data_IF_753078045208
#
_entry.id   IF_753078045208
#
_cell.length_a   1.000
_cell.length_b   1.000
_cell.length_c   1.000
_cell.angle_alpha   90.00
_cell.angle_beta   90.00
_cell.angle_gamma   90.00
#
_symmetry.space_group_name_H-M   'P 1'
#
loop_
_entity.id
_entity.type
_entity.pdbx_description
1 polymer ?
#
# COMPACT_ATOMS: atom_id res chain seq x y z
N UNK A 1 -26.79 -27.29 4.01
CA UNK A 1 -27.38 -25.78 4.85
C UNK A 1 -26.28 -24.87 4.65
N UNK A 2 -26.80 -23.26 4.82
CA UNK A 2 -25.85 -22.61 3.49
C UNK A 2 -25.25 -22.06 5.10
N UNK A 3 -23.74 -22.03 4.75
CA UNK A 3 -22.85 -21.78 6.08
C UNK A 3 -23.15 -20.10 6.71
N UNK A 4 -22.77 -19.71 7.79
CA UNK A 4 -22.90 -19.11 8.53
C UNK A 4 -21.61 -18.18 8.55
N UNK A 5 -22.08 -16.84 8.75
CA UNK A 5 -20.99 -15.29 8.05
C UNK A 5 -20.31 -15.60 9.27
N UNK A 6 -20.33 -16.05 10.49
CA UNK A 6 -19.65 -16.12 11.61
C UNK A 6 -18.14 -17.23 11.54
N UNK A 7 -18.86 -18.50 11.13
CA UNK A 7 -18.12 -19.41 10.69
C UNK A 7 -16.99 -19.42 9.77
N UNK A 8 -17.56 -18.64 8.53
CA UNK A 8 -16.62 -18.14 7.53
C UNK A 8 -15.51 -16.90 7.92
N UNK A 9 -15.77 -16.09 8.96
CA UNK A 9 -15.11 -14.80 9.61
C UNK A 9 -14.25 -15.98 10.55
N UNK A 10 -14.48 -16.65 11.38
CA UNK A 10 -13.70 -17.41 12.12
C UNK A 10 -12.69 -18.35 11.16
N UNK A 11 -12.90 -18.66 9.95
CA UNK A 11 -12.00 -19.21 9.57
C UNK A 11 -10.98 -18.32 9.14
N UNK A 12 -11.34 -17.08 8.52
CA UNK A 12 -10.32 -16.07 7.76
C UNK A 12 -9.67 -15.55 8.45
N UNK A 13 -9.82 -15.25 9.97
CA UNK A 13 -9.14 -15.15 11.08
C UNK A 13 -8.02 -16.20 11.59
N UNK A 14 -8.13 -17.52 11.44
CA UNK A 14 -7.45 -18.71 11.69
C UNK A 14 -6.37 -18.54 10.28
N UNK A 15 -7.11 -18.42 9.37
CA UNK A 15 -6.14 -18.28 8.17
C UNK A 15 -5.08 -17.17 8.25
N UNK A 16 -5.44 -15.73 8.67
CA UNK A 16 -4.99 -14.55 8.68
C UNK A 16 -3.61 -15.26 9.93
N UNK A 17 -4.10 -15.84 11.16
CA UNK A 17 -3.24 -16.01 12.52
C UNK A 17 -1.91 -17.00 12.08
N UNK A 18 -2.03 -18.01 11.20
CA UNK A 18 -1.64 -18.97 10.39
C UNK A 18 -0.71 -18.64 9.09
N UNK A 19 -0.60 -17.12 9.02
CA UNK A 19 0.01 -16.75 7.76
C UNK A 19 0.15 -17.29 6.83
N UNK A 20 -0.94 -17.68 6.41
CA UNK A 20 -1.43 -18.72 5.40
C UNK A 20 -1.50 -17.93 4.17
N UNK A 21 -0.06 -18.42 3.38
CA UNK A 21 0.46 -17.72 2.33
C UNK A 21 -0.19 -18.51 1.36
N UNK A 22 -1.64 -17.02 0.83
CA UNK A 22 -2.27 -17.28 -0.83
C UNK A 22 -2.29 -18.92 -0.92
N UNK A 23 -2.65 -19.93 -0.51
CA UNK A 23 -3.22 -20.69 -1.17
C UNK A 23 -4.55 -20.31 -1.97
N UNK A 24 -4.29 -20.06 -2.97
CA UNK A 24 -5.60 -19.68 -4.27
C UNK A 24 -6.79 -20.32 -3.75
N UNK A 25 -6.70 -21.60 -3.56
CA UNK A 25 -7.70 -22.73 -3.77
C UNK A 25 -8.15 -22.30 -1.97
N UNK A 26 -7.68 -22.41 -0.69
CA UNK A 26 -8.30 -21.96 -0.02
C UNK A 26 -9.08 -20.65 0.47
N UNK A 27 -8.11 -19.79 -0.30
CA UNK A 27 -8.31 -18.48 -0.04
C UNK A 27 -9.94 -18.17 -1.07
N UNK A 28 -9.52 -18.76 -2.25
CA UNK A 28 -10.86 -18.45 -3.27
C UNK A 28 -12.12 -19.36 -2.92
N UNK A 29 -12.41 -20.27 -2.18
CA UNK A 29 -13.22 -21.19 -1.79
C UNK A 29 -13.72 -20.31 -0.68
N UNK A 30 -12.64 -19.74 0.14
CA UNK A 30 -13.23 -19.26 1.56
C UNK A 30 -13.75 -18.16 0.74
N UNK A 31 -13.38 -16.99 0.18
CA UNK A 31 -13.78 -16.07 -0.50
C UNK A 31 -15.55 -16.16 -0.85
N UNK A 32 -15.42 -17.59 -1.98
CA UNK A 32 -16.43 -17.35 -2.95
C UNK A 32 -18.05 -18.07 -1.67
N UNK A 33 -17.27 -18.57 -0.60
CA UNK A 33 -18.57 -18.87 0.51
C UNK A 33 -19.16 -17.23 0.65
N UNK A 34 -18.24 -16.48 1.58
CA UNK A 34 -18.33 -15.53 1.39
C UNK A 34 -19.14 -14.43 0.85
N UNK A 35 -19.02 -14.49 -0.39
CA UNK A 35 -19.58 -13.89 -1.63
C UNK A 35 -20.57 -14.18 -1.86
N UNK A 36 -21.25 -15.81 -1.68
CA UNK A 36 -22.63 -16.53 -1.51
C UNK A 36 -23.12 -15.80 -0.96
N UNK A 37 -22.86 -15.54 0.59
CA UNK A 37 -23.44 -15.26 1.83
C UNK A 37 -23.59 -13.43 1.92
N UNK A 38 -23.06 -12.87 0.93
CA UNK A 38 -22.97 -11.12 0.95
C UNK A 38 -23.94 -10.14 1.69
N UNK A 39 -25.01 -10.71 1.32
CA UNK A 39 -26.51 -10.24 1.90
C UNK A 39 -27.01 -10.42 3.35
N UNK A 40 -25.96 -10.97 4.01
CA UNK A 40 -26.42 -11.38 5.47
C UNK A 40 -25.35 -10.68 6.09
N UNK A 41 -24.05 -9.90 5.55
CA UNK A 41 -23.50 -9.43 6.20
C UNK A 41 -23.82 -8.34 6.92
N UNK A 42 -23.62 -7.82 7.88
CA UNK A 42 -23.90 -6.87 8.36
C UNK A 42 -23.11 -5.82 8.69
N UNK A 43 -23.19 -4.68 9.32
CA UNK A 43 -22.17 -3.68 9.68
C UNK A 43 -20.87 -3.97 10.50
N UNK A 44 -21.14 -4.73 11.47
CA UNK A 44 -20.26 -4.90 12.64
C UNK A 44 -19.38 -6.20 11.82
N UNK A 45 -19.37 -6.75 10.83
CA UNK A 45 -18.80 -7.59 10.56
C UNK A 45 -17.28 -7.32 9.60
N UNK A 46 -17.77 -5.70 8.75
CA UNK A 46 -17.03 -4.91 7.94
C UNK A 46 -15.65 -4.78 8.18
N UNK A 47 -15.34 -4.20 9.94
CA UNK A 47 -13.50 -4.05 9.83
C UNK A 47 -12.82 -5.25 9.69
N UNK A 48 -13.38 -6.31 10.55
CA UNK A 48 -13.01 -7.52 10.15
C UNK A 48 -12.66 -8.18 8.64
N UNK A 49 -13.88 -8.09 7.97
CA UNK A 49 -13.32 -8.21 6.62
C UNK A 49 -12.71 -7.58 5.46
N UNK A 50 -12.49 -6.19 5.72
CA UNK A 50 -11.73 -5.11 5.31
C UNK A 50 -10.15 -5.52 6.27
N UNK A 51 -9.96 -5.77 7.68
CA UNK A 51 -8.92 -6.38 7.98
C UNK A 51 -8.18 -7.51 7.26
N UNK A 52 -9.07 -8.60 7.16
CA UNK A 52 -8.74 -9.69 6.56
C UNK A 52 -8.43 -9.66 5.10
N UNK A 53 -8.82 -8.96 4.52
CA UNK A 53 -8.45 -8.71 2.84
C UNK A 53 -7.35 -7.87 2.44
N UNK A 54 -7.10 -6.78 3.38
CA UNK A 54 -6.33 -5.93 3.74
C UNK A 54 -4.95 -6.92 3.99
N UNK A 55 -4.49 -7.34 5.14
CA UNK A 55 -3.65 -8.10 5.48
C UNK A 55 -3.47 -9.43 4.93
N UNK A 56 -4.18 -10.04 3.75
CA UNK A 56 -4.24 -10.91 2.97
C UNK A 56 -3.88 -10.86 1.90
N UNK A 57 -3.94 -9.36 1.37
CA UNK A 57 -3.59 -8.75 0.09
C UNK A 57 -4.61 -9.21 -1.03
N UNK A 58 -5.99 -9.52 -0.67
CA UNK A 58 -6.71 -9.78 -1.45
C UNK A 58 -7.97 -8.95 -2.21
N UNK A 59 -7.19 -8.19 -2.16
CA UNK A 59 -8.45 -6.61 -2.80
C UNK A 59 -7.99 -6.52 -4.21
N UNK A 60 -7.09 -7.36 -5.00
CA UNK A 60 -7.31 -7.51 -5.99
C UNK A 60 -8.47 -8.15 -6.76
N UNK A 61 -8.64 -9.10 -6.24
CA UNK A 61 -9.87 -10.46 -6.44
C UNK A 61 -11.38 -9.45 -6.80
N UNK A 62 -11.77 -9.61 -7.87
CA UNK A 62 -13.30 -9.79 -8.06
C UNK A 62 -14.26 -9.61 -7.11
N UNK A 63 -14.27 -10.97 -6.30
CA UNK A 63 -15.67 -11.26 -5.46
C UNK A 63 -14.94 -10.47 -4.44
N UNK A 64 -13.83 -10.22 -3.36
CA UNK A 64 -13.84 -9.24 -2.77
C UNK A 64 -14.43 -8.10 -2.79
N UNK A 65 -14.03 -7.13 -4.38
CA UNK A 65 -14.62 -5.86 -4.75
C UNK A 65 -15.90 -5.91 -4.47
N UNK A 66 -16.51 -7.16 -5.40
CA UNK A 66 -18.37 -7.13 -5.05
C UNK A 66 -18.86 -7.71 -3.74
N UNK A 67 -17.71 -7.84 -2.69
CA UNK A 67 -18.35 -8.64 -1.56
C UNK A 67 -18.13 -6.39 -0.49
N UNK A 68 -17.22 -5.93 -0.79
CA UNK A 68 -16.94 -4.51 -0.55
C UNK A 68 -17.84 -3.80 -1.09
N UNK A 69 -18.29 -3.78 -2.28
CA UNK A 69 -18.80 -2.86 -2.95
C UNK A 69 -20.78 -3.36 -2.67
N UNK A 70 -21.04 -4.45 -2.02
CA UNK A 70 -22.33 -4.75 -1.71
C UNK A 70 -22.71 -4.43 -0.57
N UNK A 71 -21.31 -4.48 0.63
CA UNK A 71 -21.52 -3.91 1.78
C UNK A 71 -21.77 -2.21 2.28
N UNK A 72 -20.95 -1.67 1.03
CA UNK A 72 -21.27 0.10 1.25
C UNK A 72 -22.05 1.15 1.89
N UNK A 73 -23.44 0.38 1.53
CA UNK A 73 -24.16 1.04 1.70
C UNK A 73 -24.97 0.82 3.29
N UNK A 74 -23.85 -0.17 3.69
CA UNK A 74 -24.10 -0.62 5.14
C UNK A 74 -23.30 -0.15 6.06
N UNK A 75 -22.48 0.80 5.54
CA UNK A 75 -21.21 1.83 6.59
C UNK A 75 -21.52 3.15 6.31
N UNK A 76 -21.80 3.64 4.87
CA UNK A 76 -22.08 4.86 4.59
C UNK A 76 -22.61 5.68 5.81
N UNK A 77 -22.37 6.34 6.58
CA UNK A 77 -23.41 7.05 7.56
C UNK A 77 -23.88 6.38 9.11
N UNK A 78 -23.31 5.37 9.23
CA UNK A 78 -23.72 4.18 10.27
C UNK A 78 -22.82 4.84 11.23
N UNK A 79 -23.17 5.11 12.85
CA UNK A 79 -22.36 4.96 13.95
C UNK A 79 -22.57 3.89 14.72
N UNK A 80 -21.56 3.68 15.72
CA UNK A 80 -20.88 2.77 16.34
C UNK A 80 -19.53 1.34 16.54
N UNK A 81 -19.35 2.53 15.07
CA UNK A 81 -17.54 1.94 14.77
C UNK A 81 -16.46 2.78 15.75
N UNK A 82 -15.41 1.99 15.97
CA UNK A 82 -14.06 2.89 15.93
C UNK A 82 -13.41 4.42 15.00
N UNK A 83 -13.18 5.47 14.88
CA UNK A 83 -12.20 5.74 14.22
C UNK A 83 -11.18 4.98 13.59
N UNK A 84 -10.57 3.84 14.08
CA UNK A 84 -9.04 3.19 13.82
C UNK A 84 -10.13 2.26 12.63
N UNK A 85 -11.29 1.86 12.85
CA UNK A 85 -12.34 1.02 11.93
C UNK A 85 -12.65 1.71 10.74
N UNK A 86 -13.06 2.86 10.77
CA UNK A 86 -13.62 3.52 9.63
C UNK A 86 -12.46 4.15 8.72
N UNK A 87 -11.48 4.58 9.87
CA UNK A 87 -10.55 4.47 8.78
C UNK A 87 -9.57 3.46 7.61
N UNK A 88 -9.33 1.82 8.87
CA UNK A 88 -9.45 1.07 7.91
C UNK A 88 -10.58 0.39 6.91
N UNK A 89 -11.54 0.63 6.98
CA UNK A 89 -12.77 0.33 5.74
C UNK A 89 -12.45 1.28 4.59
N UNK A 90 -12.33 2.96 5.24
CA UNK A 90 -12.26 4.09 4.00
C UNK A 90 -10.39 3.78 3.31
N UNK A 91 -9.44 2.88 4.04
CA UNK A 91 -8.19 2.82 3.37
C UNK A 91 -8.59 1.61 2.31
N UNK A 92 -9.65 0.57 2.82
CA UNK A 92 -9.93 -0.56 1.87
C UNK A 92 -10.66 -0.29 0.54
N UNK A 93 -11.26 0.79 1.13
CA UNK A 93 -12.37 1.31 -0.15
C UNK A 93 -11.48 2.02 -1.15
N UNK A 94 -10.74 2.70 -1.29
CA UNK A 94 -9.35 3.63 -1.44
C UNK A 94 -8.68 2.96 -2.06
N UNK A 95 -8.19 1.55 -1.97
CA UNK A 95 -7.38 0.43 -2.66
C UNK A 95 -8.10 -0.32 -3.84
N UNK A 96 -9.63 -0.29 -3.57
CA UNK A 96 -10.16 -0.77 -4.94
C UNK A 96 -10.88 0.06 -5.76
N UNK A 97 -10.33 1.10 -5.87
CA UNK A 97 -11.47 2.54 -6.42
C UNK A 97 -12.30 3.22 -5.93
N UNK A 98 -13.04 2.68 -5.23
CA UNK A 98 -14.01 3.90 -4.72
C UNK A 98 -13.76 4.86 -4.00
N UNK A 99 -13.29 5.46 -4.48
CA UNK A 99 -12.85 7.04 -3.65
C UNK A 99 -13.60 7.87 -3.12
N UNK A 100 -14.81 7.76 -3.86
CA UNK A 100 -15.68 8.64 -3.55
C UNK A 100 -16.71 7.99 -1.97
N UNK A 101 -16.78 6.94 -2.08
CA UNK A 101 -16.69 6.42 -0.60
C UNK A 101 -15.56 6.39 0.23
N UNK A 102 -14.73 6.32 0.25
CA UNK A 102 -13.39 6.42 0.80
C UNK A 102 -13.67 8.13 1.64
N UNK A 103 -13.75 8.62 1.08
CA UNK A 103 -14.07 10.35 1.17
C UNK A 103 -15.02 10.53 2.21
N UNK A 104 -16.57 9.88 1.81
CA UNK A 104 -17.57 9.58 2.87
C UNK A 104 -17.61 8.98 4.05
N UNK A 105 -16.95 7.83 3.92
CA UNK A 105 -16.43 7.53 5.02
C UNK A 105 -15.61 7.91 6.14
N UNK A 106 -14.79 8.93 5.63
CA UNK A 106 -13.48 9.76 6.17
C UNK A 106 -14.30 11.02 6.93
N UNK A 107 -15.42 11.73 5.86
CA UNK A 107 -15.95 13.26 6.16
C UNK A 107 -16.72 13.06 7.31
N UNK A 108 -17.64 11.52 7.51
CA UNK A 108 -18.68 11.38 8.14
C UNK A 108 -18.72 11.22 9.61
N UNK A 109 -16.91 10.25 9.92
CA UNK A 109 -16.93 9.94 11.05
C UNK A 109 -15.52 10.73 11.56
N UNK A 110 -15.09 11.48 11.20
CA UNK A 110 -13.78 12.22 11.72
C UNK A 110 -14.32 13.17 13.03
N UNK A 111 -13.82 13.14 14.02
CA UNK A 111 -13.83 14.45 15.15
C UNK A 111 -12.44 14.41 15.25
N UNK A 112 -11.84 16.02 15.77
CA UNK A 112 -10.68 16.10 16.03
C UNK A 112 -10.49 15.89 17.22
N UNK A 113 -11.37 15.89 18.64
CA UNK A 113 -11.08 15.53 19.54
C UNK A 113 -10.64 14.23 19.66
N UNK A 114 -11.31 12.90 18.76
CA UNK A 114 -10.92 11.48 19.05
C UNK A 114 -9.75 11.72 18.56
N UNK A 115 -8.92 12.43 17.25
CA UNK A 115 -8.08 12.27 16.83
C UNK A 115 -7.13 12.93 17.74
N UNK A 116 -6.91 14.09 18.36
CA UNK A 116 -6.32 14.38 19.27
C UNK A 116 -5.78 13.10 20.55
N UNK A 117 -6.71 12.90 20.67
CA UNK A 117 -6.84 11.71 22.12
C UNK A 117 -6.64 10.45 21.26
N UNK A 118 -6.66 9.64 20.55
CA UNK A 118 -5.96 8.62 20.17
C UNK A 118 -5.05 8.52 19.93
N UNK A 119 -4.54 6.80 20.32
CA UNK A 119 -3.45 6.10 20.56
C UNK A 119 -2.41 6.57 19.39
N UNK A 120 -0.71 5.78 19.24
CA UNK A 120 0.13 6.87 18.19
C UNK A 120 -0.53 5.61 17.00
N UNK A 121 -0.88 3.99 17.12
CA UNK A 121 -1.11 3.74 16.61
C UNK A 121 -2.36 3.61 15.61
N UNK A 122 -3.58 3.66 16.03
CA UNK A 122 -4.88 4.72 15.99
C UNK A 122 -4.70 5.61 14.69
N UNK A 123 -3.63 7.02 15.54
CA UNK A 123 -3.69 8.11 14.91
C UNK A 123 -2.29 7.59 13.15
N UNK A 124 -1.51 6.70 13.61
CA UNK A 124 -0.49 6.28 12.39
C UNK A 124 -1.72 5.45 11.05
N UNK A 125 -2.85 4.87 11.87
CA UNK A 125 -4.01 4.64 11.06
C UNK A 125 -4.32 5.51 10.01
N UNK A 126 -5.29 6.17 10.95
CA UNK A 126 -5.85 7.26 9.91
C UNK A 126 -4.76 8.19 9.45
N UNK A 127 -3.71 8.38 9.77
CA UNK A 127 -3.07 9.18 8.65
C UNK A 127 -2.49 8.46 7.51
N UNK A 128 -2.34 7.40 7.58
CA UNK A 128 -2.04 6.54 5.99
C UNK A 128 -3.28 6.49 5.20
N UNK A 129 -4.97 6.23 6.01
CA UNK A 129 -5.59 6.23 5.17
C UNK A 129 -6.05 8.05 4.44
N UNK A 130 -5.47 9.25 5.25
CA UNK A 130 -5.70 10.42 4.86
C UNK A 130 -4.49 10.22 3.68
N UNK A 131 -3.23 10.16 4.05
CA UNK A 131 -2.60 9.84 2.60
C UNK A 131 -2.51 9.74 1.54
N UNK A 132 -3.33 8.28 1.52
CA UNK A 132 -3.57 7.75 0.64
C UNK A 132 -4.90 8.08 -0.31
N UNK A 133 -5.82 8.91 0.40
CA UNK A 133 -6.69 9.41 -0.09
C UNK A 133 -6.29 11.03 -0.83
N UNK A 134 -5.35 11.74 -0.27
CA UNK A 134 -4.76 12.61 -0.26
C UNK A 134 -4.31 12.10 -1.82
N UNK A 135 -3.30 11.33 -1.68
CA UNK A 135 -2.31 10.88 -2.79
C UNK A 135 -2.88 10.70 -4.27
N UNK A 136 -4.24 9.84 -3.81
CA UNK A 136 -5.24 9.45 -5.14
C UNK A 136 -5.96 10.63 -5.70
N UNK A 137 -6.27 11.54 -4.89
CA UNK A 137 -6.69 12.62 -5.26
C UNK A 137 -5.78 13.85 -6.11
N UNK A 138 -4.87 13.88 -5.50
CA UNK A 138 -3.52 15.35 -5.85
C UNK A 138 -3.05 14.73 -7.38
N UNK A 139 -2.10 13.26 -6.78
CA UNK A 139 -1.09 12.58 -7.65
C UNK A 139 -1.88 11.68 -8.55
N UNK A 140 -2.90 11.28 -8.44
CA UNK A 140 -3.57 10.34 -9.02
C UNK A 140 -4.34 10.72 -10.14
N UNK A 141 -4.87 12.04 -9.93
CA UNK A 141 -6.06 13.06 -10.95
C UNK A 141 -7.60 12.51 -10.52
N UNK A 142 -7.95 11.99 -9.36
CA UNK A 142 -8.77 11.41 -9.23
C UNK A 142 -10.03 12.64 -8.58
N UNK A 143 -10.93 12.70 -9.54
CA UNK A 143 -11.59 13.79 -9.31
C UNK A 143 -13.11 13.52 -8.19
N UNK A 144 -13.14 13.52 -7.09
CA UNK A 144 -13.44 12.81 -6.10
C UNK A 144 -14.78 13.94 -5.49
N UNK A 145 -15.33 15.19 -6.18
CA UNK A 145 -16.30 15.81 -5.64
C UNK A 145 -16.36 16.49 -4.27
N UNK A 146 -15.43 16.54 -3.70
CA UNK A 146 -14.89 16.58 -2.21
C UNK A 146 -13.95 17.37 -1.94
N UNK A 147 -13.79 18.52 -1.16
CA UNK A 147 -12.41 18.97 -0.75
C UNK A 147 -12.13 18.47 1.12
N UNK A 148 -13.02 17.62 1.68
CA UNK A 148 -13.36 17.33 2.56
C UNK A 148 -11.98 16.82 3.19
N UNK A 149 -11.61 15.82 2.51
CA UNK A 149 -9.84 15.16 3.07
C UNK A 149 -9.29 15.97 3.03
N UNK A 150 -8.58 17.11 2.37
CA UNK A 150 -7.54 18.24 2.07
C UNK A 150 -7.74 19.46 3.31
N UNK A 151 -8.77 19.44 3.86
CA UNK A 151 -9.71 20.52 4.93
C UNK A 151 -9.45 19.42 6.13
N UNK A 152 -9.29 18.61 6.38
CA UNK A 152 -9.24 17.92 7.53
C UNK A 152 -7.88 17.48 7.81
N UNK A 153 -6.91 17.14 6.82
CA UNK A 153 -5.49 16.99 6.75
C UNK A 153 -4.89 18.56 7.20
N UNK A 154 -5.58 19.68 6.76
CA UNK A 154 -5.03 20.79 7.15
C UNK A 154 -5.18 20.95 8.95
N UNK A 155 -6.13 21.05 9.49
CA UNK A 155 -6.79 20.94 10.64
C UNK A 155 -5.78 20.32 11.33
N UNK A 156 -5.75 18.91 11.48
CA UNK A 156 -4.47 18.03 12.17
C UNK A 156 -2.73 18.47 11.85
N UNK A 157 -2.40 19.03 11.01
CA UNK A 157 -1.19 19.22 10.35
C UNK A 157 -0.43 20.09 11.83
N UNK A 158 -0.92 20.80 12.03
CA UNK A 158 -0.53 21.72 13.42
C UNK A 158 -0.53 21.09 14.76
N UNK A 159 -1.32 20.31 15.01
CA UNK A 159 -1.39 18.87 16.03
C UNK A 159 -0.07 17.80 15.65
N UNK A 160 -0.09 17.68 14.93
CA UNK A 160 0.66 16.45 14.08
C UNK A 160 2.46 17.12 14.34
N UNK A 161 2.41 18.35 13.85
CA UNK A 161 3.91 18.85 14.14
C UNK A 161 4.14 19.11 15.28
N UNK A 162 3.46 19.41 16.36
CA UNK A 162 3.03 19.95 17.62
C UNK A 162 3.51 18.43 18.50
N UNK A 163 2.53 17.50 17.94
CA UNK A 163 2.94 16.33 18.28
C UNK A 163 4.82 15.80 18.35
N UNK A 164 4.56 15.92 17.02
CA UNK A 164 6.36 15.11 16.51
C UNK A 164 7.56 16.27 17.38
N UNK A 165 7.18 17.38 17.50
CA UNK A 165 8.43 18.27 18.44
C UNK A 165 8.26 18.19 19.32
N UNK A 166 7.04 18.03 20.42
CA UNK A 166 7.46 17.32 21.59
C UNK A 166 8.06 16.05 22.04
N UNK A 167 8.36 14.87 21.21
CA UNK A 167 8.81 13.84 21.14
C UNK A 167 10.28 13.84 21.17
N UNK A 168 10.72 14.22 22.67
CA UNK A 168 12.29 13.52 22.81
C UNK A 168 12.50 12.21 22.38
N UNK A 169 13.39 12.41 21.46
CA UNK A 169 13.82 11.32 20.97
C UNK A 169 15.21 10.51 21.62
N UNK A 170 15.86 11.63 22.38
CA UNK A 170 17.38 10.79 23.17
C UNK A 170 16.49 9.97 24.00
N UNK A 171 15.39 9.57 24.47
CA UNK A 171 15.15 9.12 25.40
C UNK A 171 13.97 7.62 25.34
N UNK A 172 14.39 7.88 23.77
CA UNK A 172 13.66 6.13 23.26
C UNK A 172 14.65 5.41 23.15
N UNK A 173 14.20 4.16 24.02
CA UNK A 173 15.30 3.52 24.18
C UNK A 173 15.33 1.48 23.41
N UNK A 174 14.07 2.13 22.88
CA UNK A 174 13.51 0.42 21.35
C UNK A 174 13.41 1.11 20.59
N UNK A 175 13.98 -0.04 19.49
CA UNK A 175 13.97 -0.17 17.81
C UNK A 175 12.84 0.04 17.26
N UNK A 176 11.39 -0.16 18.59
CA UNK A 176 10.03 -0.23 18.10
C UNK A 176 9.73 1.00 17.73
N UNK A 177 9.87 1.54 19.02
CA UNK A 177 9.47 3.13 18.93
C UNK A 177 9.88 3.67 18.15
N UNK A 178 11.70 3.94 17.39
CA UNK A 178 11.77 5.00 16.48
C UNK A 178 11.16 4.47 15.52
N UNK A 179 10.83 3.17 15.00
CA UNK A 179 9.98 3.04 13.99
C UNK A 179 8.76 3.51 13.77
N UNK A 180 7.97 3.58 14.47
CA UNK A 180 6.51 3.79 15.14
C UNK A 180 7.11 4.93 14.90
N UNK A 181 7.24 6.00 15.59
CA UNK A 181 7.55 7.54 15.36
C UNK A 181 8.00 7.96 14.24
N UNK A 182 9.32 7.24 13.24
CA UNK A 182 9.92 7.37 11.61
C UNK A 182 8.63 7.42 11.40
N UNK A 183 7.47 6.24 11.30
CA UNK A 183 6.32 5.94 10.45
C UNK A 183 5.81 7.89 10.84
N UNK A 184 4.96 7.96 11.80
CA UNK A 184 4.42 8.89 11.85
C UNK A 184 5.01 10.24 11.61
N UNK A 185 6.43 10.54 11.76
CA UNK A 185 6.88 11.84 10.88
C UNK A 185 6.89 11.93 9.48
N UNK A 186 7.07 10.67 8.54
CA UNK A 186 7.21 10.47 7.27
C UNK A 186 5.55 10.45 6.81
N UNK A 187 4.79 9.81 7.46
CA UNK A 187 3.08 10.26 7.02
C UNK A 187 2.99 11.70 7.02
N UNK A 188 3.72 12.51 8.42
CA UNK A 188 3.11 13.98 8.62
C UNK A 188 3.92 14.55 7.40
N UNK A 189 4.62 14.52 7.07
CA UNK A 189 5.97 15.14 6.28
C UNK A 189 5.18 14.74 4.74
N UNK A 190 5.14 13.91 3.90
CA UNK A 190 4.19 13.04 3.31
C UNK A 190 2.58 13.90 2.90
N UNK A 191 1.58 14.25 3.75
CA UNK A 191 0.89 14.61 4.18
C UNK A 191 1.05 16.30 4.12
N UNK A 192 2.23 16.96 4.47
CA UNK A 192 2.29 18.10 4.83
C UNK A 192 3.02 18.67 3.24
N UNK A 193 3.93 18.03 2.71
CA UNK A 193 4.26 17.77 1.00
C UNK A 193 2.95 17.88 0.40
N UNK A 194 2.25 17.04 0.07
CA UNK A 194 0.90 17.17 -1.02
C UNK A 194 -0.04 18.69 -0.86
N UNK A 195 -0.11 19.09 0.43
CA UNK A 195 -0.39 20.04 1.14
C UNK A 195 -0.07 21.48 0.42
N UNK A 196 1.52 21.69 0.37
CA UNK A 196 2.98 22.36 -0.20
C UNK A 196 2.45 23.44 1.14
N UNK A 197 2.63 22.73 2.52
CA UNK A 197 3.18 23.33 3.64
C UNK A 197 3.93 22.58 4.15
N UNK A 198 5.12 21.97 3.91
CA UNK A 198 5.86 21.64 4.37
C UNK A 198 6.67 22.39 5.24
N UNK A 199 7.12 22.21 6.49
CA UNK A 199 7.99 22.97 7.13
C UNK A 199 9.53 21.95 7.03
N UNK A 200 10.19 22.65 6.35
CA UNK A 200 12.28 22.42 6.01
C UNK A 200 12.57 21.73 6.36
N UNK A 201 12.61 22.35 7.91
CA UNK A 201 13.38 21.55 9.32
C UNK A 201 12.91 20.27 9.25
N UNK A 202 11.99 19.88 9.11
CA UNK A 202 11.31 18.32 9.18
C UNK A 202 12.23 17.72 8.71
N UNK A 203 12.70 17.59 7.76
CA UNK A 203 13.61 16.99 6.86
C UNK A 203 15.00 16.40 7.72
N UNK A 204 15.69 17.72 8.48
CA UNK A 204 16.95 17.19 8.96
C UNK A 204 17.11 16.49 10.31
N UNK A 205 15.80 15.37 10.13
CA UNK A 205 15.61 14.49 11.07
C UNK A 205 16.42 12.93 11.11
N UNK A 206 17.62 12.56 11.76
CA UNK A 206 18.18 11.79 11.31
C UNK A 206 17.37 10.21 11.84
N UNK A 207 16.33 10.20 12.39
CA UNK A 207 15.31 9.69 12.59
C UNK A 207 14.14 9.09 11.39
N UNK A 208 14.42 9.49 10.61
CA UNK A 208 13.33 9.23 8.79
C UNK A 208 14.10 8.04 8.57
N UNK A 209 15.51 8.17 8.97
CA UNK A 209 16.21 6.66 8.37
C UNK A 209 15.47 5.29 8.93
N UNK A 210 14.65 5.50 9.79
CA UNK A 210 13.97 4.21 10.53
C UNK A 210 12.68 3.30 9.91
N UNK A 211 12.53 4.63 9.12
CA UNK A 211 10.58 4.01 8.44
C UNK A 211 11.11 3.23 7.46
N UNK A 212 10.02 2.82 6.46
CA UNK A 212 10.15 1.41 5.80
C UNK A 212 10.17 1.99 4.87
N UNK A 213 10.62 1.31 3.65
CA UNK A 213 11.17 1.69 2.38
C UNK A 213 9.77 2.38 1.71
N UNK A 214 8.79 1.74 1.95
CA UNK A 214 7.71 2.63 1.00
C UNK A 214 7.59 4.09 1.62
N UNK A 215 7.57 3.96 3.01
CA UNK A 215 7.36 5.69 3.85
C UNK A 215 8.38 6.75 3.04
N UNK A 216 9.67 5.78 3.18
CA UNK A 216 10.94 7.00 2.20
C UNK A 216 10.73 6.85 0.83
N UNK A 217 9.95 6.25 0.06
CA UNK A 217 9.78 6.06 -1.29
C UNK A 217 8.89 7.63 -1.44
N UNK A 218 7.90 7.64 -0.83
CA UNK A 218 6.94 8.52 -0.73
C UNK A 218 7.35 10.10 -0.85
N UNK A 219 8.61 10.09 0.05
CA UNK A 219 9.17 11.24 0.37
C UNK A 219 10.15 11.68 -0.09
N UNK A 220 10.81 11.04 -1.18
CA UNK A 220 12.34 10.56 -1.68
C UNK A 220 12.18 11.76 -2.63
N UNK A 221 11.70 12.47 -3.28
CA UNK A 221 12.49 13.72 -3.56
C UNK A 221 12.44 15.26 -2.97
N UNK A 222 11.92 14.84 -1.61
CA UNK A 222 12.74 15.90 -0.43
C UNK A 222 13.94 15.65 0.04
N UNK A 223 14.60 13.90 -0.34
CA UNK A 223 15.43 13.27 0.67
C UNK A 223 16.95 13.51 -0.14
N UNK A 224 17.92 14.12 0.70
CA UNK A 224 19.20 14.04 0.13
C UNK A 224 19.46 12.30 -0.82
N UNK A 225 20.87 12.46 -1.78
CA UNK A 225 20.77 11.54 -2.22
C UNK A 225 21.81 10.44 -1.60
N UNK A 226 22.26 10.07 -0.73
CA UNK A 226 22.90 9.76 0.16
C UNK A 226 21.39 8.61 1.13
N UNK A 227 20.11 8.88 1.66
CA UNK A 227 18.94 8.78 1.78
C UNK A 227 18.15 7.75 0.67
N UNK A 228 18.06 8.23 -0.70
CA UNK A 228 17.48 7.35 -1.87
C UNK A 228 18.89 6.09 -1.94
N UNK A 229 20.24 6.77 -2.22
CA UNK A 229 20.89 5.27 -2.10
C UNK A 229 20.61 3.99 -1.28
N UNK A 230 20.39 4.56 0.20
CA UNK A 230 19.89 3.88 1.22
C UNK A 230 19.06 2.77 0.89
N UNK A 231 17.56 3.44 0.14
CA UNK A 231 16.64 3.18 -0.07
C UNK A 231 16.71 1.88 -1.27
N UNK A 232 17.96 2.12 -2.19
CA UNK A 232 18.26 1.29 -3.42
C UNK A 232 18.54 -0.19 -2.83
N UNK A 233 19.21 0.50 -2.03
CA UNK A 233 20.32 -0.82 -0.91
C UNK A 233 18.87 -1.60 -0.18
N UNK A 234 17.88 -1.10 0.62
CA UNK A 234 17.12 -1.91 1.32
C UNK A 234 16.12 -2.73 0.20
N UNK A 235 15.76 -2.18 -0.75
CA UNK A 235 15.12 -3.17 -2.28
C UNK A 235 16.01 -3.98 -2.81
N UNK A 236 17.40 -4.04 -2.81
CA UNK A 236 17.78 -4.81 -3.32
C UNK A 236 18.16 -5.98 -2.75
N UNK A 237 18.32 -5.46 -1.13
CA UNK A 237 18.29 -6.60 -0.18
C UNK A 237 16.80 -7.64 0.70
N UNK A 238 15.70 -6.56 0.42
CA UNK A 238 14.68 -7.22 0.56
C UNK A 238 14.08 -8.52 -0.27
N UNK A 239 13.11 -9.34 0.55
CA UNK A 239 12.55 -10.44 0.11
C UNK A 239 11.49 -9.95 -0.94
N UNK A 240 11.24 -11.14 -2.30
CA UNK A 240 10.11 -10.89 -2.93
C UNK A 240 8.66 -10.34 -2.27
N UNK A 241 8.44 -10.90 -1.57
CA UNK A 241 7.05 -10.07 -0.94
C UNK A 241 7.06 -8.73 -0.63
N UNK A 242 8.22 -8.81 0.53
CA UNK A 242 8.30 -7.18 0.78
C UNK A 242 8.58 -6.56 -0.60
N UNK A 243 9.46 -6.85 -1.57
CA UNK A 243 9.09 -5.54 -2.40
C UNK A 243 7.74 -5.99 -3.57
N UNK A 244 7.22 -6.74 -3.75
CA UNK A 244 5.73 -7.23 -3.86
C UNK A 244 4.71 -6.33 -3.09
N UNK A 245 5.09 -5.90 -1.80
CA UNK A 245 4.01 -5.28 -0.93
C UNK A 245 4.60 -3.76 -1.40
N UNK A 246 5.69 -3.10 -1.72
CA UNK A 246 6.10 -1.89 -2.00
C UNK A 246 5.08 -1.47 -3.00
N UNK A 247 5.46 -2.40 -4.59
CA UNK A 247 4.65 -2.03 -5.55
C UNK A 247 3.16 -1.77 -5.77
N UNK A 248 2.44 -2.73 -4.91
CA UNK A 248 1.10 -2.84 -4.17
C UNK A 248 0.82 -1.57 -3.86
N UNK A 249 1.46 -1.01 -3.18
CA UNK A 249 1.27 -0.02 -2.01
C UNK A 249 2.07 1.12 -2.64
N UNK A 250 2.51 1.47 -4.07
CA UNK A 250 3.04 2.41 -5.22
C UNK A 250 1.66 2.41 -6.17
N UNK A 251 1.27 1.07 -6.16
CA UNK A 251 0.18 1.57 -7.14
C UNK A 251 -0.94 1.94 -7.06
N UNK A 252 -1.59 1.65 -5.18
CA UNK A 252 -2.47 2.08 -4.51
C UNK A 252 -2.47 3.48 -4.83
N UNK A 253 -1.61 3.93 -3.87
CA UNK A 253 -1.01 5.62 -3.50
C UNK A 253 -1.12 6.54 -4.75
N UNK A 254 -0.73 5.78 -6.13
CA UNK A 254 -0.77 6.65 -7.63
C UNK A 254 0.40 7.24 -7.61
N UNK A 255 1.95 6.79 -6.62
CA UNK A 255 2.54 7.45 -6.59
C UNK A 255 3.45 7.16 -8.03
N UNK A 256 3.79 9.20 -8.67
CA UNK A 256 4.63 9.19 -9.64
C UNK A 256 6.09 8.75 -9.85
N UNK A 257 6.83 7.93 -8.59
CA UNK A 257 8.31 7.79 -8.23
C UNK A 257 8.90 6.82 -8.97
N UNK A 258 8.92 6.80 -10.46
CA UNK A 258 9.54 6.16 -11.27
C UNK A 258 10.92 5.83 -11.23
N UNK A 259 11.88 6.35 -10.16
CA UNK A 259 13.20 6.02 -9.93
C UNK A 259 13.34 5.07 -9.81
N UNK A 260 12.31 4.10 -8.72
CA UNK A 260 12.66 3.02 -7.79
C UNK A 260 12.24 2.10 -8.35
N UNK A 261 11.05 2.37 -9.60
CA UNK A 261 10.40 1.03 -10.25
C UNK A 261 11.67 0.11 -11.10
N UNK A 262 12.13 0.73 -10.96
CA UNK A 262 13.21 -0.12 -11.74
C UNK A 262 14.02 -1.36 -10.46
N UNK A 263 14.66 -0.70 -9.94
CA UNK A 263 15.16 -1.15 -8.66
C UNK A 263 14.16 -2.55 -7.92
N UNK A 264 12.78 -1.92 -8.30
CA UNK A 264 11.71 -2.78 -7.64
C UNK A 264 11.79 -3.98 -8.68
N UNK A 265 11.51 -3.75 -9.76
CA UNK A 265 11.07 -5.17 -10.89
C UNK A 265 12.47 -5.72 -11.33
N UNK A 266 13.59 -5.14 -10.78
CA UNK A 266 14.76 -5.96 -11.57
C UNK A 266 15.10 -6.90 -9.63
N UNK A 267 14.66 -6.15 -8.81
CA UNK A 267 14.71 -7.31 -7.75
C UNK A 267 13.51 -8.61 -7.31
N UNK A 268 11.91 -8.12 -8.69
CA UNK A 268 11.42 -9.56 -8.26
C UNK A 268 12.07 -10.59 -9.27
N UNK A 269 12.68 -10.03 -10.13
CA UNK A 269 13.25 -11.01 -11.62
C UNK A 269 14.43 -11.51 -10.81
N UNK A 270 15.07 -11.21 -9.84
CA UNK A 270 16.46 -11.41 -9.48
C UNK A 270 16.35 -12.91 -7.91
N UNK A 271 14.75 -12.80 -7.73
CA UNK A 271 14.15 -14.17 -6.65
C UNK A 271 14.47 -15.57 -7.17
N UNK A 272 15.49 -16.32 -7.23
CA UNK A 272 15.40 -17.12 -7.30
C UNK A 272 14.30 -18.07 -7.35
N UNK A 273 14.25 -19.11 -8.57
CA UNK A 273 12.69 -20.19 -8.31
C UNK A 273 13.67 -21.14 -7.62
N UNK A 274 12.96 -21.94 -6.82
CA UNK A 274 13.80 -22.89 -6.16
C UNK A 274 14.11 -24.32 -6.93
N UNK A 275 15.26 -24.66 -7.52
CA UNK A 275 15.50 -25.85 -8.28
C UNK A 275 14.61 -27.16 -7.83
N UNK A 276 14.07 -27.23 -6.85
CA UNK A 276 13.50 -28.92 -6.20
C UNK A 276 12.16 -28.38 -5.80
N UNK A 277 11.54 -27.91 -6.14
CA UNK A 277 10.14 -27.72 -5.63
C UNK A 277 9.67 -28.60 -6.86
N UNK A 278 9.16 -29.99 -6.11
CA UNK A 278 8.61 -30.89 -6.94
C UNK A 278 7.01 -29.81 -7.17
N UNK A 279 6.10 -30.31 -7.58
CA UNK A 279 4.53 -29.56 -7.99
C UNK A 279 3.64 -29.93 -6.27
N UNK A 280 4.23 -28.56 -5.40
CA UNK A 280 4.00 -28.76 -4.25
C UNK A 280 3.09 -27.05 -4.10
N UNK A 281 2.60 -27.12 -3.06
CA UNK A 281 1.82 -25.56 -2.74
C UNK A 281 2.91 -24.23 -3.01
N UNK A 282 4.07 -24.48 -2.54
CA UNK A 282 4.91 -23.51 -2.84
C UNK A 282 5.26 -22.94 -4.11
N UNK A 283 5.22 -23.83 -5.19
CA UNK A 283 5.20 -23.23 -6.67
C UNK A 283 3.73 -22.84 -6.92
N UNK A 284 2.89 -22.77 -6.37
CA UNK A 284 1.42 -22.59 -6.76
C UNK A 284 1.48 -21.21 -5.86
N UNK A 285 2.17 -21.05 -4.92
CA UNK A 285 2.24 -19.88 -3.64
C UNK A 285 3.06 -18.46 -4.87
N UNK A 286 3.85 -18.97 -5.57
CA UNK A 286 4.72 -17.94 -6.46
C UNK A 286 3.94 -17.55 -7.74
N UNK A 287 2.68 -18.26 -8.28
CA UNK A 287 2.51 -18.38 -9.60
C UNK A 287 1.30 -16.64 -8.92
N UNK A 288 0.59 -16.87 -7.72
CA UNK A 288 -0.43 -15.39 -7.83
C UNK A 288 0.59 -14.21 -7.36
N UNK A 289 1.61 -14.34 -6.76
CA UNK A 289 2.34 -13.09 -6.61
C UNK A 289 2.66 -12.71 -7.85
N UNK A 290 3.29 -14.05 -8.71
CA UNK A 290 3.80 -13.11 -9.83
C UNK A 290 3.35 -12.62 -10.94
N UNK A 291 1.51 -13.07 -10.95
CA UNK A 291 0.32 -12.46 -11.86
C UNK A 291 -0.10 -11.58 -11.64
N UNK A 292 0.40 -11.09 -9.94
CA UNK A 292 -0.08 -9.73 -9.58
C UNK A 292 1.06 -8.47 -9.72
N UNK A 293 2.27 -9.26 -9.83
CA UNK A 293 3.79 -8.39 -10.00
C UNK A 293 3.52 -8.37 -11.92
N UNK A 294 2.91 -9.19 -12.34
CA UNK A 294 2.54 -8.98 -13.84
C UNK A 294 1.36 -7.84 -14.48
N UNK A 295 0.42 -7.95 -13.20
CA UNK A 295 -0.50 -7.06 -13.25
C UNK A 295 0.16 -5.28 -12.82
N UNK A 296 1.01 -5.34 -12.35
CA UNK A 296 1.74 -4.11 -11.76
C UNK A 296 2.36 -3.74 -12.68
N UNK A 297 3.03 -4.42 -13.28
CA UNK A 297 4.28 -3.95 -14.56
C UNK A 297 3.27 -3.74 -15.86
N UNK A 298 2.32 -4.20 -16.24
CA UNK A 298 1.25 -3.83 -17.09
C UNK A 298 1.04 -2.63 -16.96
N UNK A 299 0.08 -2.01 -15.59
CA UNK A 299 -0.13 -0.84 -15.00
C UNK A 299 0.76 -0.10 -15.11
N UNK A 300 2.18 -0.15 -15.27
CA UNK A 300 3.45 0.74 -14.81
C UNK A 300 3.84 1.30 -16.46
N UNK A 301 3.18 0.31 -16.97
CA UNK A 301 3.64 0.09 -18.63
C UNK A 301 2.39 0.99 -19.07
N UNK A 302 1.54 0.62 -18.95
CA UNK A 302 0.22 2.48 -19.48
C UNK A 302 0.32 3.08 -18.74
N UNK A 303 0.83 3.84 -17.57
CA UNK A 303 1.05 4.93 -16.79
C UNK A 303 2.19 5.69 -17.59
N UNK A 304 3.55 4.78 -17.94
CA UNK A 304 4.57 5.67 -18.62
C UNK A 304 4.07 6.12 -19.96
N UNK A 305 3.44 4.96 -20.82
CA UNK A 305 2.96 5.24 -21.99
C UNK A 305 1.87 6.81 -21.95
N UNK A 306 0.86 6.74 -21.26
CA UNK A 306 0.21 8.02 -20.68
C UNK A 306 1.17 8.97 -20.74
N UNK A 307 2.08 9.04 -19.31
CA UNK A 307 3.22 10.14 -18.71
C UNK A 307 4.01 11.26 -20.41
N UNK A 308 4.19 9.69 -20.98
CA UNK A 308 5.46 10.60 -22.17
C UNK A 308 4.19 11.15 -23.22
N UNK A 309 3.06 10.70 -23.38
CA UNK A 309 2.38 11.42 -24.07
C UNK A 309 1.85 13.47 -24.00
N UNK A 310 2.19 13.60 -22.59
CA UNK A 310 1.69 14.41 -21.68
C UNK A 310 2.90 15.67 -21.55
N UNK A 311 4.57 14.70 -20.94
CA UNK A 311 5.15 15.82 -20.99
C UNK A 311 6.31 15.64 -21.97
N UNK A 312 6.77 16.72 -22.06
CA UNK A 312 8.56 16.78 -22.98
C UNK A 312 9.63 16.23 -21.62
N UNK A 313 9.64 16.95 -20.26
CA UNK A 313 10.66 16.79 -19.30
C UNK A 313 10.54 15.27 -19.31
N UNK A 314 11.56 14.79 -18.77
CA UNK A 314 11.62 13.55 -18.65
C UNK A 314 11.84 12.61 -19.34
N UNK A 315 11.46 12.41 -20.59
CA UNK A 315 10.73 11.66 -21.69
C UNK A 315 11.70 10.66 -22.27
N UNK A 316 12.97 11.16 -22.14
CA UNK A 316 14.39 9.93 -22.33
C UNK A 316 14.78 9.07 -21.26
N UNK A 317 14.26 9.40 -19.63
CA UNK A 317 14.11 8.75 -18.79
C UNK A 317 13.25 7.99 -18.61
N UNK A 318 11.88 8.25 -19.16
CA UNK A 318 10.55 7.25 -18.97
C UNK A 318 10.72 6.52 -20.14
N UNK A 319 11.22 6.81 -20.98
CA UNK A 319 11.67 5.89 -22.43
C UNK A 319 12.81 4.95 -21.87
N UNK A 320 13.78 5.33 -21.41
CA UNK A 320 14.80 4.28 -21.19
C UNK A 320 13.99 2.68 -20.09
N UNK A 321 13.53 3.40 -18.99
CA UNK A 321 12.35 2.89 -18.26
C UNK A 321 11.39 1.71 -18.89
N UNK A 322 11.08 2.27 -19.82
CA UNK A 322 9.90 1.55 -20.29
C UNK A 322 10.31 0.19 -21.53
N UNK A 323 11.67 1.07 -22.05
CA UNK A 323 12.36 -0.45 -22.81
C UNK A 323 12.78 -2.06 -22.11
N UNK A 324 13.11 -0.84 -20.78
CA UNK A 324 13.90 -1.95 -20.18
C UNK A 324 12.84 -2.86 -18.96
N UNK A 325 11.40 -2.28 -18.84
CA UNK A 325 10.16 -2.81 -18.42
C UNK A 325 9.53 -3.62 -19.00
N UNK A 326 9.47 -3.48 -20.91
CA UNK A 326 9.15 -4.28 -22.47
C UNK A 326 9.70 -5.51 -22.24
N UNK A 327 11.60 -5.03 -21.66
CA UNK A 327 12.03 -6.57 -22.11
C UNK A 327 11.51 -7.51 -20.59
N UNK A 328 11.73 -7.15 -19.52
CA UNK A 328 11.34 -8.09 -18.28
C UNK A 328 9.72 -8.66 -18.71
N UNK A 329 9.12 -7.60 -19.37
CA UNK A 329 7.63 -8.71 -20.04
C UNK A 329 7.96 -9.45 -20.89
N UNK A 330 9.01 -9.25 -21.90
CA UNK A 330 8.98 -10.12 -23.32
C UNK A 330 9.60 -11.71 -22.74
N UNK A 331 10.38 -11.21 -21.80
CA UNK A 331 11.44 -12.77 -21.34
C UNK A 331 10.44 -13.68 -20.23
N UNK A 332 8.93 -12.92 -19.68
CA UNK A 332 8.21 -14.34 -18.96
C UNK A 332 8.84 -14.44 -17.71
N UNK A 333 9.89 -13.71 -17.50
CA UNK A 333 10.56 -13.76 -15.74
C UNK A 333 9.96 -14.13 -15.00
N UNK A 334 8.44 -12.96 -14.46
CA UNK A 334 8.23 -12.88 -13.60
C UNK A 334 7.08 -13.77 -13.74
N UNK A 335 6.33 -14.66 -14.59
CA UNK A 335 5.74 -15.47 -14.87
C UNK A 335 6.21 -16.77 -14.28
N UNK A 336 7.27 -16.83 -15.36
CA UNK A 336 8.34 -18.09 -15.12
C UNK A 336 9.61 -17.71 -14.54
N UNK A 337 9.93 -18.49 -13.43
CA UNK A 337 11.04 -17.82 -12.43
C UNK A 337 12.26 -18.87 -13.11
N UNK A 338 13.21 -17.98 -13.46
CA UNK A 338 15.00 -18.79 -13.33
C UNK A 338 15.24 -19.01 -13.07
N UNK A 339 15.36 -20.96 -13.73
CA UNK A 339 15.99 -22.39 -13.05
C UNK A 339 17.63 -21.78 -12.43
N UNK A 340 18.17 -20.40 -12.67
CA UNK A 340 19.49 -20.28 -12.45
C UNK A 340 19.62 -19.94 -10.57
N UNK A 341 20.92 -20.31 -10.06
CA UNK A 341 20.56 -19.56 -8.63
C UNK A 341 21.44 -18.33 -8.95
N UNK A 342 22.25 -17.51 -10.09
CA UNK A 342 22.65 -16.84 -10.32
C UNK A 342 21.98 -15.57 -10.51
N UNK A 343 22.47 -14.77 -9.75
CA UNK A 343 21.71 -12.98 -9.77
C UNK A 343 21.75 -12.71 -11.42
N UNK A 344 20.63 -12.70 -11.96
CA UNK A 344 20.17 -11.88 -13.33
C UNK A 344 20.66 -11.04 -13.25
N UNK A 345 21.47 -10.29 -13.13
CA UNK A 345 21.89 -8.60 -13.63
C UNK A 345 21.24 -8.83 -14.94
N UNK A 346 19.81 -8.53 -14.90
CA UNK A 346 19.49 -8.07 -16.16
C UNK A 346 19.85 -6.37 -16.37
N UNK A 347 20.43 -6.05 -17.84
CA UNK A 347 21.71 -5.30 -17.53
C UNK A 347 20.74 -4.09 -17.27
N UNK A 348 21.15 -3.72 -16.06
CA UNK A 348 20.92 -2.08 -15.48
C UNK A 348 21.36 -1.18 -16.68
N UNK A 349 20.90 -0.88 -17.80
CA UNK A 349 21.24 0.17 -18.15
C UNK A 349 21.55 1.25 -17.24
N UNK A 350 23.23 1.07 -16.62
CA UNK A 350 23.45 2.36 -15.92
C UNK A 350 23.29 3.39 -16.91
N UNK A 351 23.15 4.46 -15.66
CA UNK A 351 23.00 5.76 -16.32
C UNK A 351 23.59 6.92 -17.70
#
# INVERSE_FOLDING_TARGET
MSPSVDLILESFKELTKRKIKRYANVWSTKISELYAVKERINHNYVPLISKCFLVNNLLHDQKVQGIMRHVLPQIIGRKGLSVEDYSLISYVYSCIDENETSDAIISNNYSEDVIKSASDQDLLTFLRTVALVMSRKLLGKVDSGSNVVPEISNQILDFLWTKVKSVNTRYMSESVEYMQFSELLLETIFIADLLQRLEREALNHEIIDYGSIFSLIKVSHLLPRENKRRVVERIDTSDYNTVLDILRRIHYFKLPETRFINHLFNRLCNTPGEKSEQLTSAVAKSKMCRSESMSYLNATLDRIDGSMNLSLEDREHLKRLQVHLKAIKGSRVLENPHRSRIRWNYPCFIA
#
